data_IF_169427447633
#
_entry.id   IF_169427447633
#
_cell.length_a   1.000
_cell.length_b   1.000
_cell.length_c   1.000
_cell.angle_alpha   90.00
_cell.angle_beta   90.00
_cell.angle_gamma   90.00
#
_symmetry.space_group_name_H-M   'P 1'
#
loop_
_entity.id
_entity.type
_entity.pdbx_description
1 polymer ?
#
# COMPACT_ATOMS: atom_id res chain seq x y z
N UNK A 1 -23.41 3.95 -27.84
CA UNK A 1 -22.66 2.92 -27.24
C UNK A 1 -22.93 2.81 -25.96
N UNK A 2 -23.42 1.55 -25.45
CA UNK A 2 -23.64 1.70 -23.74
C UNK A 2 -22.84 1.72 -22.66
N UNK A 3 -23.38 2.39 -21.69
CA UNK A 3 -22.79 2.76 -20.60
C UNK A 3 -22.59 1.00 -19.82
N UNK A 4 -20.94 0.63 -20.13
CA UNK A 4 -20.85 -0.61 -19.11
C UNK A 4 -20.36 -0.44 -18.10
N UNK A 5 -21.07 -0.35 -17.21
CA UNK A 5 -21.71 -0.85 -16.01
C UNK A 5 -20.96 -1.95 -15.16
N UNK A 6 -19.62 -1.95 -15.60
CA UNK A 6 -18.88 -2.48 -14.67
C UNK A 6 -18.36 -1.41 -13.62
N UNK A 7 -18.19 -1.97 -12.19
CA UNK A 7 -17.76 -1.58 -11.18
C UNK A 7 -16.27 -1.05 -11.36
N UNK A 8 -16.28 0.10 -11.41
CA UNK A 8 -14.55 0.57 -11.65
C UNK A 8 -14.13 0.14 -10.28
N UNK A 9 -12.58 -0.12 -10.34
CA UNK A 9 -11.40 -0.61 -9.39
C UNK A 9 -11.53 0.35 -8.41
N UNK A 10 -11.89 -0.45 -6.92
CA UNK A 10 -11.85 0.25 -5.77
C UNK A 10 -10.18 0.26 -4.67
N UNK A 11 -9.54 -0.13 -5.44
CA UNK A 11 -8.42 -0.69 -4.86
C UNK A 11 -7.25 1.05 -3.97
N UNK A 12 -6.99 1.10 -3.03
CA UNK A 12 -5.59 1.88 -2.88
C UNK A 12 -4.87 1.52 -2.40
N UNK A 13 -3.83 1.68 -3.23
CA UNK A 13 -2.47 0.87 -2.94
C UNK A 13 -1.51 2.24 -2.72
N UNK A 14 -1.29 1.77 -1.32
CA UNK A 14 0.24 2.51 -0.50
C UNK A 14 1.41 1.61 -0.78
N UNK A 15 2.60 2.64 -1.13
CA UNK A 15 3.70 1.39 -1.43
C UNK A 15 5.11 2.37 -1.07
N UNK A 16 5.67 1.49 -0.33
CA UNK A 16 7.06 2.32 0.40
C UNK A 16 8.68 1.34 0.18
N UNK A 17 9.76 1.92 -0.29
CA UNK A 17 10.51 1.03 -0.83
C UNK A 17 11.66 1.86 0.12
N UNK A 18 12.84 0.71 0.81
CA UNK A 18 14.17 1.08 1.61
C UNK A 18 14.94 0.65 0.30
N UNK A 19 16.39 1.47 0.75
CA UNK A 19 17.68 1.19 0.42
C UNK A 19 17.92 0.08 -0.31
N UNK A 20 17.17 -1.22 0.29
CA UNK A 20 17.61 -2.72 0.01
C UNK A 20 16.72 -3.05 -1.32
N UNK A 21 15.84 -1.87 -1.69
CA UNK A 21 14.91 -2.62 -3.01
C UNK A 21 13.66 -3.69 -2.31
N UNK A 22 13.70 -3.17 -0.83
CA UNK A 22 12.50 -4.34 -0.25
C UNK A 22 11.04 -3.11 -0.39
N UNK A 23 10.33 -3.29 -1.10
CA UNK A 23 9.21 -3.01 -0.78
C UNK A 23 8.27 -3.43 -0.07
N UNK A 24 7.05 -2.55 0.71
CA UNK A 24 6.33 -2.97 1.33
C UNK A 24 4.99 -2.25 0.95
N UNK A 25 3.83 -2.86 0.34
CA UNK A 25 2.52 -2.94 -0.21
C UNK A 25 1.54 -2.71 0.67
N UNK A 26 0.74 -2.04 0.77
CA UNK A 26 -0.92 -2.20 1.39
C UNK A 26 -1.81 -2.31 -0.06
N UNK A 27 -2.63 -3.34 -0.07
CA UNK A 27 -3.43 -2.56 -1.03
C UNK A 27 -5.32 -2.96 -0.41
N UNK A 28 -5.62 -1.65 0.09
CA UNK A 28 -7.15 -1.52 0.71
C UNK A 28 -8.16 -1.56 -0.58
N UNK A 29 -9.18 -2.20 -0.77
CA UNK A 29 -10.53 -2.30 -0.89
C UNK A 29 -11.17 -1.62 -0.52
N UNK A 30 -11.89 -0.79 -0.95
CA UNK A 30 -12.97 0.18 -0.20
C UNK A 30 -14.46 -0.45 -0.35
N UNK A 31 -14.72 -1.52 -1.08
CA UNK A 31 -16.15 -2.25 -1.25
C UNK A 31 -16.14 -3.47 -0.17
N UNK A 32 -15.08 -4.50 0.08
CA UNK A 32 -15.01 -5.27 1.00
C UNK A 32 -14.43 -5.06 2.22
N UNK A 33 -14.05 -3.51 2.38
CA UNK A 33 -13.14 -3.28 3.57
C UNK A 33 -12.13 -4.26 3.84
N UNK A 34 -11.06 -5.01 3.16
CA UNK A 34 -9.96 -5.68 2.97
C UNK A 34 -9.08 -5.19 2.86
N UNK A 35 -7.59 -5.04 3.43
CA UNK A 35 -6.74 -4.57 3.43
C UNK A 35 -5.56 -6.05 3.11
N UNK A 36 -4.76 -5.83 1.81
CA UNK A 36 -3.67 -7.02 1.40
C UNK A 36 -2.76 -6.47 1.85
N UNK A 37 -1.58 -7.25 2.27
CA UNK A 37 -0.26 -6.86 2.76
C UNK A 37 0.81 -7.38 2.10
N UNK A 38 1.68 -7.09 1.68
CA UNK A 38 2.80 -7.39 0.59
C UNK A 38 3.80 -6.86 1.14
N UNK A 39 5.47 -7.77 1.78
CA UNK A 39 6.25 -7.09 1.51
C UNK A 39 6.96 -7.96 0.80
N UNK A 40 8.01 -7.70 -0.13
CA UNK A 40 9.02 -8.01 -0.85
C UNK A 40 9.90 -7.57 -1.75
N UNK A 41 11.63 -8.27 -1.57
CA UNK A 41 13.04 -7.60 -2.15
C UNK A 41 12.68 -8.10 -4.27
N UNK A 42 12.52 -6.24 -4.02
CA UNK A 42 13.29 -6.58 -5.82
C UNK A 42 14.49 -6.97 -6.22
N UNK A 43 14.43 -7.60 -6.91
CA UNK A 43 15.65 -8.19 -7.61
C UNK A 43 16.23 -7.67 -8.65
N UNK A 44 15.10 -7.22 -9.38
CA UNK A 44 15.51 -6.53 -10.75
C UNK A 44 15.42 -5.01 -10.82
N UNK A 45 16.22 -4.37 -11.37
CA UNK A 45 15.58 -2.74 -12.41
C UNK A 45 14.29 -2.16 -12.77
N UNK A 46 13.68 -3.63 -13.13
CA UNK A 46 12.40 -3.48 -13.71
C UNK A 46 11.39 -3.57 -13.30
N UNK A 47 11.25 -3.61 -11.37
CA UNK A 47 10.83 -3.79 -10.53
C UNK A 47 8.80 -4.96 -10.75
N UNK A 48 9.71 -6.31 -10.82
CA UNK A 48 8.23 -6.68 -11.77
C UNK A 48 7.22 -7.54 -10.83
N UNK A 49 7.94 -7.25 -9.81
CA UNK A 49 6.56 -7.88 -8.71
C UNK A 49 5.83 -6.71 -8.48
N UNK A 50 6.61 -5.52 -8.26
CA UNK A 50 5.87 -4.30 -8.00
C UNK A 50 4.68 -3.84 -9.01
N UNK A 51 4.82 -4.30 -10.67
CA UNK A 51 3.95 -4.24 -11.52
C UNK A 51 3.23 -5.33 -11.93
N UNK A 52 3.43 -6.47 -11.24
CA UNK A 52 2.01 -7.61 -11.11
C UNK A 52 1.65 -7.03 -10.37
N UNK A 53 1.86 -6.98 -8.86
CA UNK A 53 0.89 -6.07 -7.75
C UNK A 53 -0.20 -5.13 -8.18
N UNK A 54 0.62 -4.19 -9.00
CA UNK A 54 -0.40 -2.88 -9.50
C UNK A 54 -1.48 -2.76 -10.70
N UNK A 55 -0.96 -3.99 -11.70
CA UNK A 55 -1.53 -4.48 -12.70
C UNK A 55 -3.18 -5.58 -11.80
N UNK A 56 -2.47 -5.93 -11.17
CA UNK A 56 -3.62 -7.20 -10.64
C UNK A 56 -4.49 -6.22 -9.56
N UNK A 57 -4.11 -5.55 -8.70
CA UNK A 57 -5.32 -4.82 -8.13
C UNK A 57 -5.75 -3.60 -8.78
N UNK A 58 -4.93 -3.06 -9.71
CA UNK A 58 -5.80 -2.03 -10.63
C UNK A 58 -6.07 -0.83 -9.88
N UNK A 59 -5.32 0.21 -9.25
CA UNK A 59 -6.16 0.61 -8.03
C UNK A 59 -6.02 2.10 -8.34
N UNK A 60 -7.14 2.55 -8.09
CA UNK A 60 -7.77 3.64 -8.31
C UNK A 60 -6.68 5.13 -7.37
N UNK A 61 -5.52 4.71 -6.68
CA UNK A 61 -5.00 5.78 -6.40
C UNK A 61 -3.93 5.20 -5.93
N UNK A 62 -2.41 5.52 -6.01
CA UNK A 62 -1.74 5.10 -6.04
C UNK A 62 -0.75 6.29 -4.67
N UNK A 63 -0.47 5.73 -3.44
CA UNK A 63 0.30 6.72 -2.30
C UNK A 63 1.63 6.24 -1.95
N UNK A 64 2.64 7.31 -2.20
CA UNK A 64 3.68 7.02 -2.03
C UNK A 64 4.61 8.31 -1.11
N UNK A 65 5.82 7.92 -0.55
CA UNK A 65 6.53 9.16 0.24
C UNK A 65 6.90 10.09 -0.71
N UNK A 66 7.56 10.95 -0.32
CA UNK A 66 8.19 11.81 -0.90
C UNK A 66 9.34 11.19 -1.46
N UNK A 67 9.64 11.62 -3.04
CA UNK A 67 11.53 11.12 -3.85
C UNK A 67 12.49 11.80 -3.34
N UNK A 68 13.22 11.55 -2.44
CA UNK A 68 14.31 12.47 -2.13
C UNK A 68 15.42 12.29 -3.77
N UNK A 69 15.52 11.23 -4.16
CA UNK A 69 16.59 11.58 -5.02
C UNK A 69 16.46 12.21 -5.52
N UNK A 70 17.01 13.35 -5.63
CA UNK A 70 18.14 14.40 -6.57
C UNK A 70 19.32 13.96 -7.83
N UNK A 71 19.39 12.65 -7.11
CA UNK A 71 20.81 12.24 -7.71
C UNK A 71 21.42 11.21 -7.91
N UNK A 72 20.36 10.08 -7.76
CA UNK A 72 20.77 7.96 -7.46
C UNK A 72 20.71 7.78 -9.13
N UNK A 73 21.78 6.95 -9.37
CA UNK A 73 21.43 6.02 -11.01
C UNK A 73 20.94 4.90 -10.87
N UNK A 74 20.44 4.49 -9.47
CA UNK A 74 19.43 3.64 -8.71
C UNK A 74 17.47 3.79 -8.89
N UNK A 75 17.10 3.38 -10.44
CA UNK A 75 15.55 3.64 -10.24
C UNK A 75 14.81 2.87 -9.13
N UNK A 76 14.10 4.36 -8.68
CA UNK A 76 13.14 3.87 -7.12
C UNK A 76 11.99 3.25 -8.02
N UNK A 77 10.90 2.88 -7.04
CA UNK A 77 9.47 2.54 -7.38
C UNK A 77 8.77 3.65 -7.70
N UNK A 78 8.73 4.91 -7.21
CA UNK A 78 8.33 6.39 -7.40
C UNK A 78 8.08 6.75 -8.84
N UNK A 79 9.51 6.13 -9.11
CA UNK A 79 9.94 6.37 -10.50
C UNK A 79 9.23 5.71 -11.66
N UNK A 80 9.25 4.22 -11.29
CA UNK A 80 8.28 3.47 -11.79
C UNK A 80 7.22 3.47 -11.99
N UNK A 81 6.68 4.03 -10.52
CA UNK A 81 4.99 4.83 -10.83
C UNK A 81 4.65 5.91 -11.86
N UNK A 82 5.70 6.57 -12.00
CA UNK A 82 5.56 8.11 -12.45
C UNK A 82 6.20 7.74 -13.91
N UNK A 83 6.64 6.55 -14.29
CA UNK A 83 6.92 6.15 -15.60
C UNK A 83 5.56 5.64 -16.56
N UNK A 84 5.40 4.78 -15.54
CA UNK A 84 4.13 3.51 -16.17
C UNK A 84 2.78 3.51 -15.71
N UNK A 85 2.32 4.65 -14.47
CA UNK A 85 1.17 4.61 -14.08
C UNK A 85 0.41 6.41 -14.06
N UNK A 86 1.31 7.07 -15.15
CA UNK A 86 1.35 8.46 -14.89
C UNK A 86 -0.50 8.53 -15.19
N UNK A 87 -1.66 7.59 -15.78
CA UNK A 87 -2.79 7.98 -15.84
C UNK A 87 -3.72 7.29 -14.27
N UNK A 88 -2.68 6.96 -13.37
CA UNK A 88 -3.77 6.61 -12.08
C UNK A 88 -3.31 7.76 -11.07
N UNK A 89 -4.02 8.23 -10.07
CA UNK A 89 -3.98 9.14 -9.12
C UNK A 89 -2.79 9.24 -8.63
N UNK A 90 -1.43 9.56 -8.19
CA UNK A 90 -0.73 9.20 -7.89
C UNK A 90 -0.67 10.66 -6.44
N UNK A 91 -0.73 9.92 -4.60
CA UNK A 91 -0.91 10.23 -3.73
C UNK A 91 0.06 10.91 -3.20
N UNK A 92 1.12 11.82 -2.55
CA UNK A 92 2.37 11.81 -2.23
C UNK A 92 2.23 12.36 -0.64
N UNK A 93 2.16 11.68 0.06
CA UNK A 93 2.04 12.09 1.65
C UNK A 93 3.32 11.96 2.51
N UNK A 94 3.26 12.67 3.24
CA UNK A 94 5.12 12.89 4.31
C UNK A 94 5.36 11.55 5.03
N UNK A 95 6.95 11.35 4.45
CA UNK A 95 7.41 10.13 4.90
C UNK A 95 7.00 9.97 6.60
N UNK A 96 6.41 10.20 7.71
CA UNK A 96 6.22 10.21 8.93
C UNK A 96 4.59 9.69 8.50
N UNK A 97 3.76 9.72 8.06
CA UNK A 97 2.89 8.97 7.68
C UNK A 97 3.12 7.47 7.44
N UNK A 98 4.11 7.00 6.97
CA UNK A 98 4.61 5.65 6.94
C UNK A 98 5.32 5.38 7.95
N UNK A 99 4.39 5.02 8.76
CA UNK A 99 5.18 4.70 10.36
C UNK A 99 4.25 2.91 10.55
N UNK A 100 5.54 1.87 10.64
CA UNK A 100 5.22 0.51 11.02
C UNK A 100 4.83 0.58 12.31
N UNK A 101 4.81 0.91 13.03
CA UNK A 101 4.28 0.96 14.95
C UNK A 101 2.89 1.54 14.79
N UNK A 102 2.46 2.46 13.98
CA UNK A 102 1.21 3.00 13.95
C UNK A 102 0.41 1.63 13.05
N UNK A 103 1.46 1.45 11.98
CA UNK A 103 0.62 0.29 10.90
C UNK A 103 0.05 -0.46 11.82
N UNK A 104 1.22 -1.73 12.64
CA UNK A 104 0.62 -2.32 13.53
C UNK A 104 -0.43 -2.58 14.77
N UNK A 105 -0.66 -1.49 15.45
CA UNK A 105 -1.39 -1.05 16.16
C UNK A 105 -2.91 -1.22 15.35
N UNK A 106 -2.96 -0.06 14.14
CA UNK A 106 -4.47 -0.20 13.61
C UNK A 106 -4.41 -1.39 12.89
N UNK A 107 -4.18 -2.08 12.43
CA UNK A 107 -4.22 -3.72 12.24
C UNK A 107 -4.86 -4.54 13.04
N UNK A 108 -4.14 -3.98 13.94
CA UNK A 108 -4.40 -5.00 15.81
C UNK A 108 -5.42 -4.62 15.95
N UNK A 109 -6.14 -3.57 15.90
CA UNK A 109 -7.21 -2.89 16.47
C UNK A 109 -8.53 -2.95 15.55
N UNK A 110 -8.00 -3.07 14.29
CA UNK A 110 -9.62 -2.91 12.75
C UNK A 110 -9.51 -4.92 12.82
N UNK A 111 -8.17 -5.50 12.31
CA UNK A 111 -8.72 -7.00 12.37
C UNK A 111 -9.55 -7.18 12.59
N UNK A 112 -10.80 -8.45 11.70
CA UNK A 112 -11.87 -8.50 12.21
C UNK A 112 -11.80 -10.35 12.69
N UNK A 113 -10.28 -10.64 12.79
CA UNK A 113 -9.84 -11.98 13.33
C UNK A 113 -8.35 -11.61 13.53
N UNK A 114 -8.13 -12.31 15.09
CA UNK A 114 -6.92 -12.26 15.63
C UNK A 114 -5.80 -12.43 14.53
N UNK A 115 -4.95 -10.89 14.41
CA UNK A 115 -3.83 -11.18 13.65
C UNK A 115 -2.25 -11.96 13.94
N UNK A 116 -2.30 -12.37 15.21
CA UNK A 116 -1.41 -13.50 15.67
C UNK A 116 -1.75 -14.34 14.95
N UNK A 117 -2.39 -14.67 13.94
CA UNK A 117 -3.14 -16.10 13.09
C UNK A 117 -1.92 -16.06 12.08
N UNK A 118 -1.83 -14.45 11.26
CA UNK A 118 -0.92 -14.35 10.33
C UNK A 118 0.59 -14.16 10.45
N UNK A 119 1.16 -14.46 11.94
CA UNK A 119 2.39 -14.59 12.66
C UNK A 119 2.92 -13.11 13.06
N UNK A 120 2.14 -12.36 12.65
CA UNK A 120 2.51 -10.43 12.43
C UNK A 120 3.24 -10.23 14.04
N UNK A 121 3.18 -11.05 14.81
CA UNK A 121 3.23 -10.72 16.16
C UNK A 121 4.72 -11.71 16.52
N UNK A 122 5.39 -12.39 15.76
CA UNK A 122 6.22 -13.05 15.32
C UNK A 122 7.35 -12.73 14.44
N UNK A 123 6.99 -12.57 13.22
CA UNK A 123 7.57 -11.62 12.18
C UNK A 123 7.18 -10.04 11.44
N UNK A 124 7.28 -9.56 12.87
CA UNK A 124 6.96 -8.14 12.93
C UNK A 124 8.28 -7.26 12.03
N UNK A 125 9.84 -7.88 12.01
CA UNK A 125 10.39 -7.41 11.44
C UNK A 125 11.07 -7.41 9.62
N UNK A 126 10.00 -8.67 9.31
CA UNK A 126 9.68 -8.79 8.07
C UNK A 126 8.13 -8.33 7.27
N UNK A 127 7.52 -7.52 7.89
CA UNK A 127 6.42 -6.91 7.55
C UNK A 127 6.45 -5.07 7.71
N UNK A 128 7.03 -4.74 8.39
CA UNK A 128 7.50 -3.31 9.10
C UNK A 128 7.04 -2.35 7.82
N UNK A 129 7.61 -2.70 6.27
CA UNK A 129 7.41 -1.86 5.14
C UNK A 129 5.60 -1.95 5.03
N UNK A 130 5.40 -3.14 4.77
CA UNK A 130 3.80 -3.29 4.11
C UNK A 130 3.17 -2.63 5.66
N UNK A 131 3.09 -2.81 6.49
CA UNK A 131 2.52 -2.40 8.05
C UNK A 131 2.62 -0.74 7.70
N UNK A 132 3.94 0.18 7.54
CA UNK A 132 4.30 1.32 7.59
C UNK A 132 3.38 2.07 5.63
N UNK A 133 3.33 1.20 4.90
CA UNK A 133 1.96 1.01 3.80
C UNK A 133 0.64 1.18 3.96
N UNK A 134 0.27 0.29 5.34
CA UNK A 134 -1.25 0.35 5.71
C UNK A 134 -1.67 1.33 6.43
N UNK A 135 -0.60 2.09 7.12
CA UNK A 135 -0.70 3.56 7.60
C UNK A 135 -1.22 4.40 7.25
N UNK A 136 -0.37 4.47 5.79
CA UNK A 136 -0.09 5.67 5.40
C UNK A 136 -1.81 5.50 4.22
N UNK A 137 -2.02 4.22 3.71
CA UNK A 137 -3.47 4.31 2.96
C UNK A 137 -4.43 4.50 3.89
N UNK A 138 -4.26 3.98 5.04
CA UNK A 138 -5.91 4.04 5.82
C UNK A 138 -5.87 5.33 6.10
N UNK A 139 -4.76 5.88 6.75
CA UNK A 139 -4.95 7.58 6.88
C UNK A 139 -5.07 8.31 5.73
N UNK A 140 -4.84 8.28 4.16
CA UNK A 140 -5.01 8.88 3.12
C UNK A 140 -6.90 8.94 3.08
N UNK A 141 -6.93 7.59 3.36
CA UNK A 141 -8.48 7.08 2.78
C UNK A 141 -9.63 7.74 3.98
N UNK A 142 -9.01 7.97 4.96
CA UNK A 142 -9.75 8.79 6.24
C UNK A 142 -9.65 10.09 5.81
N UNK A 143 -8.63 11.00 5.35
CA UNK A 143 -8.43 12.47 5.24
C UNK A 143 -9.21 12.58 3.79
N UNK A 144 -8.77 11.94 3.00
CA UNK A 144 -9.41 12.04 1.29
C UNK A 144 -10.76 11.15 0.95
N UNK A 145 -10.90 10.49 1.52
CA UNK A 145 -12.67 10.05 0.88
C UNK A 145 -13.36 10.10 2.41
N UNK A 146 -13.02 10.19 3.74
CA UNK A 146 -13.80 10.36 4.73
C UNK A 146 -14.57 8.84 5.19
N UNK A 147 -13.83 8.16 4.63
CA UNK A 147 -14.08 6.50 4.91
C UNK A 147 -13.47 6.39 6.45
N UNK A 148 -14.10 6.34 7.46
CA UNK A 148 -13.26 4.93 8.32
C UNK A 148 -13.36 3.79 9.13
N UNK A 149 -12.36 2.88 8.68
CA UNK A 149 -12.90 1.60 9.02
C UNK A 149 -12.84 1.31 10.76
N UNK A 150 -13.67 0.79 10.93
CA UNK A 150 -14.10 0.33 12.39
C UNK A 150 -13.37 -0.50 13.40
N UNK A 151 -13.47 -0.77 14.58
CA UNK A 151 -12.70 -1.91 14.97
C UNK A 151 -13.30 -2.90 15.22
N UNK A 152 -12.47 -3.87 14.65
CA UNK A 152 -13.17 -5.59 14.42
C UNK A 152 -13.66 -5.84 12.95
N UNK A 153 -13.65 -4.61 12.00
CA UNK A 153 -14.23 -4.84 11.09
C UNK A 153 -13.49 -5.09 9.95
N UNK A 154 -11.70 -4.80 9.73
CA UNK A 154 -11.06 -4.98 8.69
C UNK A 154 -10.33 -6.50 7.94
N UNK A 155 -10.84 -6.66 6.88
CA UNK A 155 -10.39 -8.69 6.81
C UNK A 155 -9.20 -8.03 5.88
N UNK A 156 -7.93 -9.11 6.79
CA UNK A 156 -6.54 -8.60 6.48
C UNK A 156 -5.97 -10.36 5.96
N UNK A 157 -5.80 -10.04 5.00
CA UNK A 157 -4.59 -10.87 3.81
C UNK A 157 -3.24 -10.59 3.70
#
# INVERSE_FOLDING_TARGET
MEDDGGEGSSFIISIIENRAKEVGLAAFDLRSASLHLSQYIETSSSYQNTKTLLHFYDPIVIIVPPNKSASSSTSTVTELIDRYYGSVKKAVLSRGCFDDTKGAILIKNLAAKDPSALGLDTYYKQYYLCLAAAAAALKWTEAEKGIVVTNHSLSLH
#
